data_IF_323328960804
#
_entry.id   IF_323328960804
#
_cell.length_a   1.000
_cell.length_b   1.000
_cell.length_c   1.000
_cell.angle_alpha   90.00
_cell.angle_beta   90.00
_cell.angle_gamma   90.00
#
_symmetry.space_group_name_H-M   'P 1'
#
loop_
_entity.id
_entity.type
_entity.pdbx_description
1 polymer ?
#
# COMPACT_ATOMS: atom_id res chain seq x y z
N UNK A 1 3.37 29.02 -4.82
CA UNK A 1 2.33 27.84 -4.88
C UNK A 1 1.83 28.46 -6.44
N UNK A 2 1.79 26.94 -7.18
CA UNK A 2 1.29 27.58 -8.50
C UNK A 2 -0.70 27.53 -7.58
N UNK A 3 -1.13 28.29 -8.63
CA UNK A 3 -2.85 28.52 -8.12
C UNK A 3 -3.14 26.65 -8.22
N UNK A 4 -4.65 26.78 -7.67
CA UNK A 4 -4.61 25.39 -7.30
C UNK A 4 -5.46 24.75 -8.62
N UNK A 5 -6.19 26.34 -9.29
CA UNK A 5 -6.67 25.47 -10.48
C UNK A 5 -5.47 25.55 -11.79
N UNK A 6 -4.29 25.67 -11.16
CA UNK A 6 -3.63 25.09 -12.22
C UNK A 6 -3.38 23.38 -12.43
N UNK A 7 -3.25 23.17 -10.83
CA UNK A 7 -3.29 21.42 -10.38
C UNK A 7 -4.26 20.23 -11.21
N UNK A 8 -5.81 21.27 -11.92
CA UNK A 8 -6.39 20.15 -12.67
C UNK A 8 -5.96 19.87 -14.21
N UNK A 9 -5.42 20.84 -14.55
CA UNK A 9 -4.42 21.00 -16.07
C UNK A 9 -3.61 20.24 -16.21
N UNK A 10 -2.99 19.57 -15.21
CA UNK A 10 -1.80 18.47 -14.99
C UNK A 10 -2.14 17.22 -14.96
N UNK A 11 -3.13 16.80 -13.66
CA UNK A 11 -3.54 16.07 -13.42
C UNK A 11 -2.97 15.87 -12.00
N UNK A 12 -4.12 15.26 -11.27
CA UNK A 12 -3.32 14.61 -9.87
C UNK A 12 -3.12 13.00 -9.59
N UNK A 13 -1.81 12.50 -9.21
CA UNK A 13 -1.96 11.66 -8.86
C UNK A 13 -2.32 10.68 -7.47
N UNK A 14 -2.13 12.10 -6.66
CA UNK A 14 -2.65 11.65 -5.07
C UNK A 14 -2.72 12.78 -4.23
N UNK A 15 -3.66 12.72 -3.72
CA UNK A 15 -3.95 13.82 -2.65
C UNK A 15 -3.72 13.23 -1.32
N UNK A 16 -2.57 14.11 -0.20
CA UNK A 16 -2.96 13.85 1.05
C UNK A 16 -2.51 14.83 1.65
N UNK A 17 -3.83 14.65 2.52
CA UNK A 17 -4.32 15.24 3.69
C UNK A 17 -3.66 14.95 4.80
N UNK A 18 -3.54 15.98 5.45
CA UNK A 18 -3.07 15.81 7.39
C UNK A 18 -3.74 16.75 8.46
N UNK A 19 -4.44 15.88 9.30
CA UNK A 19 -4.63 16.93 10.06
C UNK A 19 -4.81 16.07 11.66
N UNK A 20 -5.78 16.74 12.60
CA UNK A 20 -6.38 16.10 13.55
C UNK A 20 -6.99 14.94 13.72
N UNK A 21 -7.10 13.99 14.23
CA UNK A 21 -7.74 12.59 13.96
C UNK A 21 -9.22 12.71 13.93
N UNK A 22 -9.43 13.54 14.84
CA UNK A 22 -11.17 13.91 14.46
C UNK A 22 -11.45 14.10 13.10
N UNK A 23 -10.36 15.31 12.60
CA UNK A 23 -10.78 16.05 11.56
C UNK A 23 -10.64 14.84 10.52
N UNK A 24 -9.46 13.99 10.56
CA UNK A 24 -8.91 13.27 9.44
C UNK A 24 -10.50 11.98 9.28
N UNK A 25 -10.83 11.50 10.81
CA UNK A 25 -12.48 10.58 10.68
C UNK A 25 -13.35 11.39 10.14
N UNK A 26 -13.96 12.67 9.95
CA UNK A 26 -14.80 13.79 9.52
C UNK A 26 -14.70 13.51 8.41
N UNK A 27 -13.52 13.97 7.30
CA UNK A 27 -13.88 13.86 6.05
C UNK A 27 -13.50 12.49 5.66
N UNK A 28 -12.87 11.72 6.41
CA UNK A 28 -13.17 10.04 5.83
C UNK A 28 -14.88 9.78 5.33
N UNK A 29 -15.54 10.17 6.45
CA UNK A 29 -17.11 9.97 6.55
C UNK A 29 -17.18 10.05 5.23
N UNK A 30 -17.24 11.89 4.99
CA UNK A 30 -17.81 12.52 3.81
C UNK A 30 -17.41 12.45 2.28
N UNK A 31 -15.79 11.45 2.10
CA UNK A 31 -15.47 11.49 0.98
C UNK A 31 -15.89 9.87 0.29
N UNK A 32 -16.40 8.85 1.99
CA UNK A 32 -17.24 7.72 1.07
C UNK A 32 -18.20 7.71 0.41
N UNK A 33 -18.90 8.77 0.23
CA UNK A 33 -19.83 9.58 -0.80
C UNK A 33 -19.44 9.79 -1.99
N UNK A 34 -18.29 10.09 -2.70
CA UNK A 34 -17.43 10.14 -3.69
C UNK A 34 -16.90 8.58 -4.33
N UNK A 35 -17.59 8.10 -5.46
CA UNK A 35 -17.53 6.85 -5.53
C UNK A 35 -16.18 6.17 -6.51
N UNK A 36 -15.79 7.71 -6.87
CA UNK A 36 -14.85 7.47 -7.73
C UNK A 36 -13.58 7.93 -7.09
N UNK A 37 -13.20 7.95 -6.26
CA UNK A 37 -12.43 7.74 -5.27
C UNK A 37 -11.76 7.07 -4.27
N UNK A 38 -10.77 6.81 -4.72
CA UNK A 38 -10.31 5.63 -3.43
C UNK A 38 -9.56 6.26 -2.09
N UNK A 39 -10.05 5.81 -0.65
CA UNK A 39 -9.40 6.54 0.35
C UNK A 39 -8.95 5.33 0.88
N UNK A 40 -7.59 5.91 1.39
CA UNK A 40 -6.39 4.68 1.92
C UNK A 40 -6.11 6.08 3.45
N UNK A 41 -5.96 5.02 4.55
CA UNK A 41 -5.74 5.77 5.65
C UNK A 41 -4.36 4.92 6.33
N UNK A 42 -3.20 5.60 5.83
CA UNK A 42 -1.87 5.39 6.20
C UNK A 42 -1.48 5.25 7.66
N UNK A 43 -2.25 6.32 8.03
CA UNK A 43 -1.78 6.89 9.67
C UNK A 43 -2.70 7.26 10.30
N UNK A 44 -3.28 6.91 11.57
CA UNK A 44 -4.70 8.20 11.84
C UNK A 44 -4.58 9.92 11.77
N UNK A 45 -3.71 10.12 11.38
CA UNK A 45 -3.31 11.44 11.06
C UNK A 45 -3.32 11.62 9.30
N UNK A 46 -3.46 10.38 8.82
CA UNK A 46 -3.16 10.80 6.97
C UNK A 46 -4.36 10.41 6.35
N UNK A 47 -4.88 10.72 5.20
CA UNK A 47 -5.70 10.42 4.61
C UNK A 47 -4.97 10.54 3.26
N UNK A 48 -5.02 9.44 2.19
CA UNK A 48 -4.59 9.20 1.39
C UNK A 48 -5.40 9.50 0.26
N UNK A 49 -5.48 9.87 -1.15
CA UNK A 49 -7.34 9.71 -2.06
C UNK A 49 -6.43 9.76 -3.51
N UNK A 50 -6.87 8.91 -3.90
CA UNK A 50 -6.56 8.19 -5.50
C UNK A 50 -7.73 8.00 -6.19
N UNK A 51 -6.95 8.40 -7.03
CA UNK A 51 -8.45 7.38 -8.36
C UNK A 51 -8.84 5.97 -8.28
N UNK A 52 -9.90 6.21 -8.36
CA UNK A 52 -10.72 4.63 -8.39
C UNK A 52 -10.05 3.20 -9.00
N UNK A 53 -9.38 2.70 -8.49
CA UNK A 53 -8.97 1.62 -9.22
C UNK A 53 -7.77 1.59 -9.24
N UNK A 54 -6.81 2.27 -8.39
CA UNK A 54 -5.35 2.69 -8.26
C UNK A 54 -4.60 1.90 -6.57
N UNK A 55 -4.19 0.84 -6.78
CA UNK A 55 -3.90 -0.18 -5.76
C UNK A 55 -2.39 -0.68 -6.18
N UNK A 56 -1.98 -0.75 -5.12
CA UNK A 56 -0.50 -1.46 -5.11
C UNK A 56 -0.64 -2.68 -6.08
N UNK A 57 -1.78 -3.76 -5.57
CA UNK A 57 -1.83 -5.08 -6.46
C UNK A 57 -1.70 -4.39 -8.00
N UNK A 58 -2.60 -3.28 -8.68
CA UNK A 58 -2.93 -3.21 -9.60
C UNK A 58 -1.53 -2.69 -10.47
N UNK A 59 -0.70 -2.21 -9.26
CA UNK A 59 0.66 -1.89 -9.88
C UNK A 59 1.69 -2.94 -10.03
N UNK A 60 1.78 -4.20 -9.17
CA UNK A 60 2.48 -5.16 -9.56
C UNK A 60 2.00 -5.57 -10.73
N UNK A 61 0.59 -5.93 -10.93
CA UNK A 61 0.35 -6.80 -11.94
C UNK A 61 0.68 -6.45 -13.36
N UNK A 62 0.63 -4.86 -13.29
CA UNK A 62 0.56 -4.18 -14.71
C UNK A 62 2.21 -4.04 -14.88
N UNK A 63 3.28 -4.15 -14.02
CA UNK A 63 4.44 -4.88 -14.29
C UNK A 63 4.78 -5.81 -14.79
N UNK A 64 4.44 -6.62 -14.14
CA UNK A 64 4.47 -8.03 -14.02
C UNK A 64 4.35 -8.73 -15.69
N UNK A 65 2.93 -7.99 -15.91
CA UNK A 65 2.43 -8.33 -16.80
C UNK A 65 3.51 -7.61 -18.70
N UNK A 66 3.98 -6.47 -17.86
CA UNK A 66 5.08 -5.79 -19.09
C UNK A 66 6.32 -6.58 -18.95
N UNK A 67 7.15 -7.54 -18.28
CA UNK A 67 8.09 -8.05 -18.06
C UNK A 67 7.95 -9.57 -18.42
N UNK A 68 6.72 -10.17 -18.34
CA UNK A 68 6.05 -11.23 -18.69
C UNK A 68 6.29 -12.58 -17.71
N UNK A 69 6.43 -11.89 -16.09
CA UNK A 69 6.61 -12.60 -14.61
C UNK A 69 5.07 -13.22 -14.36
N UNK A 70 5.15 -14.56 -14.12
CA UNK A 70 4.10 -15.00 -13.34
C UNK A 70 4.41 -14.32 -11.84
N UNK A 71 2.76 -14.81 -11.14
CA UNK A 71 2.25 -14.14 -10.08
C UNK A 71 3.24 -14.81 -9.13
N UNK A 72 3.41 -16.42 -9.32
CA UNK A 72 3.67 -17.22 -8.40
C UNK A 72 5.53 -17.30 -8.12
N UNK A 73 6.09 -16.39 -9.01
CA UNK A 73 7.21 -15.83 -9.40
C UNK A 73 7.59 -14.18 -8.38
N UNK A 74 6.41 -13.69 -7.85
CA UNK A 74 6.25 -12.50 -7.36
C UNK A 74 6.56 -12.68 -5.62
N UNK A 75 7.35 -11.58 -4.73
CA UNK A 75 7.33 -12.13 -3.61
C UNK A 75 6.80 -10.32 -3.32
N UNK A 76 5.90 -10.27 -2.40
CA UNK A 76 5.98 -8.52 -2.03
C UNK A 76 6.13 -8.62 -0.06
N UNK A 77 6.48 -7.74 0.22
CA UNK A 77 6.96 -7.29 1.85
C UNK A 77 5.75 -6.35 2.09
N UNK A 78 5.23 -6.44 3.12
CA UNK A 78 4.28 -5.64 3.93
C UNK A 78 3.95 -5.05 5.15
N UNK A 79 4.18 -4.10 5.77
CA UNK A 79 3.57 -3.78 7.02
C UNK A 79 2.14 -3.32 7.51
N UNK A 80 1.67 -2.64 6.43
CA UNK A 80 -0.02 -1.72 7.09
C UNK A 80 -0.96 -2.04 6.29
N UNK A 81 -2.30 -1.47 6.84
CA UNK A 81 -3.61 -2.38 5.94
C UNK A 81 -3.47 -2.15 4.80
N UNK A 82 -2.55 -1.20 3.98
CA UNK A 82 -2.88 -0.65 3.00
C UNK A 82 -2.23 -1.84 2.18
N UNK A 83 -1.25 -2.91 2.49
CA UNK A 83 -0.36 -3.38 1.94
C UNK A 83 -1.37 -4.56 1.51
N UNK A 84 -2.51 -5.25 1.98
CA UNK A 84 -3.38 -6.13 2.12
C UNK A 84 -3.45 -7.03 0.72
N UNK A 85 -3.82 -5.71 0.30
CA UNK A 85 -4.63 -6.03 -1.66
C UNK A 85 -3.35 -6.51 -1.94
N UNK A 86 -1.90 -5.96 -1.95
CA UNK A 86 -0.75 -6.25 -2.57
C UNK A 86 -0.34 -7.84 -2.16
N UNK A 87 -0.31 -8.30 -0.62
CA UNK A 87 0.22 -9.65 -0.55
C UNK A 87 -0.63 -10.73 -0.91
N UNK A 88 -1.92 -10.36 -0.82
CA UNK A 88 -3.07 -11.43 -1.33
C UNK A 88 -2.81 -11.61 -3.10
N UNK A 89 -2.26 -10.69 -3.60
CA UNK A 89 -1.61 -10.87 -5.81
C UNK A 89 -0.36 -11.39 -5.45
N UNK A 90 -0.05 -11.76 -4.73
CA UNK A 90 1.40 -12.39 -5.27
C UNK A 90 1.60 -13.90 -4.91
N UNK A 91 2.86 -14.79 -5.34
CA UNK A 91 2.79 -15.82 -4.92
C UNK A 91 3.50 -16.38 -3.89
N UNK A 92 4.11 -15.20 -3.06
CA UNK A 92 4.67 -15.40 -1.69
C UNK A 92 4.42 -13.67 -1.08
N UNK A 93 3.28 -14.06 0.40
CA UNK A 93 3.24 -12.68 0.87
C UNK A 93 4.42 -12.63 1.94
N UNK A 94 4.80 -11.52 2.43
CA UNK A 94 5.67 -12.00 3.49
C UNK A 94 5.34 -10.91 4.51
N UNK A 95 4.64 -10.79 5.95
CA UNK A 95 5.13 -9.58 6.66
C UNK A 95 5.52 -9.17 7.62
N UNK A 96 5.98 -7.93 7.81
CA UNK A 96 7.01 -7.23 8.74
C UNK A 96 6.35 -7.94 10.23
N UNK A 97 7.52 -7.76 10.58
CA UNK A 97 6.90 -8.30 12.31
C UNK A 97 6.13 -7.56 13.41
N UNK A 98 6.16 -6.02 12.57
CA UNK A 98 5.59 -4.92 13.51
C UNK A 98 4.69 -4.22 12.10
N UNK A 99 3.89 -5.67 11.79
CA UNK A 99 3.30 -5.43 10.93
C UNK A 99 1.60 -5.54 11.70
N UNK A 100 0.43 -5.25 11.02
CA UNK A 100 -0.89 -5.10 11.83
C UNK A 100 -0.97 -6.63 12.03
N UNK A 101 -1.78 -7.18 13.10
CA UNK A 101 -2.73 -8.37 12.82
C UNK A 101 -3.11 -8.92 11.53
N UNK A 102 -3.82 -7.81 10.84
CA UNK A 102 -4.59 -7.54 9.84
C UNK A 102 -3.78 -8.05 8.29
N UNK A 103 -2.32 -7.53 8.58
CA UNK A 103 -1.31 -7.95 7.60
C UNK A 103 -1.08 -9.28 7.68
N UNK A 104 -0.66 -9.65 9.03
CA UNK A 104 0.07 -11.01 9.45
C UNK A 104 -0.79 -12.35 8.79
N UNK A 105 -2.21 -11.88 8.98
CA UNK A 105 -3.40 -12.70 9.07
C UNK A 105 -3.25 -13.72 7.38
N UNK A 106 -2.66 -12.34 6.51
CA UNK A 106 -2.66 -12.59 5.19
C UNK A 106 -2.06 -13.21 4.67
N UNK A 107 -0.53 -13.10 5.08
CA UNK A 107 1.19 -13.64 4.99
C UNK A 107 1.39 -14.76 4.97
N UNK A 108 2.24 -15.42 3.94
CA UNK A 108 2.44 -16.81 4.49
C UNK A 108 4.06 -16.67 4.89
N UNK A 109 4.49 -15.95 5.31
CA UNK A 109 5.64 -15.63 6.09
C UNK A 109 5.41 -14.56 6.79
N UNK A 110 6.48 -14.26 8.23
CA UNK A 110 6.20 -13.36 8.74
C UNK A 110 8.28 -13.16 9.35
N UNK A 111 8.74 -12.30 8.72
CA UNK A 111 10.24 -11.79 9.07
C UNK A 111 10.12 -10.34 10.20
N UNK A 112 11.59 -10.59 10.64
CA UNK A 112 11.49 -9.54 11.97
C UNK A 112 10.99 -8.45 11.28
N UNK A 113 11.13 -7.42 12.54
CA UNK A 113 10.62 -6.12 12.83
C UNK A 113 11.23 -4.84 12.09
N UNK A 114 10.95 -4.08 11.89
CA UNK A 114 11.54 -2.91 10.67
C UNK A 114 13.13 -1.90 11.28
N UNK A 115 13.09 -2.67 12.86
CA UNK A 115 14.61 -2.09 13.74
C UNK A 115 15.36 -3.19 13.91
N UNK A 116 14.65 -4.25 13.34
CA UNK A 116 15.76 -5.55 12.87
C UNK A 116 15.96 -5.67 11.40
N UNK A 117 16.20 -5.31 10.66
CA UNK A 117 16.46 -5.08 9.10
C UNK A 117 15.21 -6.26 8.42
N UNK A 118 14.13 -6.31 8.84
CA UNK A 118 13.36 -7.16 7.95
C UNK A 118 12.99 -7.36 6.83
N UNK A 119 13.32 -6.49 6.03
CA UNK A 119 13.16 -6.20 4.61
C UNK A 119 14.78 -7.26 4.07
N UNK A 120 15.57 -6.86 4.91
CA UNK A 120 16.79 -7.68 4.22
C UNK A 120 16.88 -9.42 5.24
N UNK A 121 16.31 -9.20 6.01
CA UNK A 121 16.08 -10.49 6.63
C UNK A 121 15.15 -11.46 5.85
N UNK A 122 14.29 -11.07 5.46
CA UNK A 122 13.34 -11.70 4.55
C UNK A 122 13.85 -12.09 3.09
N UNK A 123 14.61 -11.20 2.56
CA UNK A 123 15.44 -11.18 1.37
C UNK A 123 16.24 -12.23 1.30
N UNK A 124 17.13 -12.81 2.14
CA UNK A 124 18.30 -13.33 2.70
C UNK A 124 17.79 -15.10 2.89
N UNK A 125 16.79 -15.05 3.69
CA UNK A 125 15.92 -16.11 4.83
C UNK A 125 15.04 -16.80 3.84
N UNK A 126 14.10 -16.17 3.25
CA UNK A 126 12.93 -16.63 2.38
C UNK A 126 12.85 -16.60 0.96
N UNK A 127 13.65 -15.43 0.29
CA UNK A 127 14.17 -15.90 -0.85
C UNK A 127 15.05 -15.98 -1.75
N UNK A 128 16.43 -16.33 -0.85
CA UNK A 128 17.64 -16.98 -0.94
C UNK A 128 18.09 -16.37 -2.03
N UNK A 129 18.14 -15.33 -2.18
CA UNK A 129 19.03 -14.13 -2.68
C UNK A 129 19.94 -13.52 -2.41
N UNK A 130 21.28 -14.67 -2.72
CA UNK A 130 22.54 -14.13 -1.86
C UNK A 130 23.57 -13.15 -2.89
#
# INVERSE_FOLDING_TARGET
>A
MPPVETLFEVGISKVLWYDTVERAEQLAGEIREYPETTLVRSDPHFLEFFNVGVSKAKAIAAVASMYGIDRSEIAAIGDADNDISMLESVGLAIAMGNATERVKAVADRITVDNEHDGVAYAIHHFLQIG
#
